data_IF_232365629682
#
_entry.id   IF_232365629682
#
_cell.length_a   1.000
_cell.length_b   1.000
_cell.length_c   1.000
_cell.angle_alpha   90.00
_cell.angle_beta   90.00
_cell.angle_gamma   90.00
#
_symmetry.space_group_name_H-M   'P 1'
#
loop_
_entity.id
_entity.type
_entity.pdbx_description
1 polymer ?
#
# COMPACT_ATOMS: atom_id res chain seq x y z
N UNK A 1 6.21 -3.40 -7.85
CA UNK A 1 5.06 -3.55 -7.58
C UNK A 1 4.81 -4.35 -6.36
N UNK A 2 3.52 -4.53 -5.85
CA UNK A 2 3.12 -5.15 -5.02
C UNK A 2 3.97 -6.53 -5.09
N UNK A 3 4.57 -7.35 -3.82
CA UNK A 3 5.00 -8.48 -3.67
C UNK A 3 5.16 -8.86 -2.44
N UNK A 4 5.19 -9.91 -1.85
CA UNK A 4 5.17 -10.77 -0.41
C UNK A 4 6.99 -10.43 0.24
N UNK A 5 7.81 -10.41 -0.60
CA UNK A 5 9.11 -9.49 -0.42
C UNK A 5 9.16 -8.42 0.17
N UNK A 6 7.80 -7.35 -0.75
CA UNK A 6 8.00 -6.21 -0.19
C UNK A 6 8.01 -5.49 1.51
N UNK A 7 7.24 -6.81 1.93
CA UNK A 7 7.19 -6.27 3.06
C UNK A 7 8.05 -6.47 4.31
N UNK A 8 8.88 -7.63 4.29
CA UNK A 8 9.81 -8.44 5.07
C UNK A 8 11.39 -7.35 4.57
N UNK A 9 11.37 -7.12 3.24
CA UNK A 9 12.45 -5.84 2.82
C UNK A 9 12.23 -4.48 3.57
N UNK A 10 10.95 -3.92 3.47
CA UNK A 10 10.61 -2.76 4.16
C UNK A 10 10.94 -2.82 5.59
N UNK A 11 10.11 -3.93 6.47
CA UNK A 11 10.92 -3.96 7.90
C UNK A 11 12.27 -4.07 7.88
N UNK A 12 12.85 -5.10 7.42
CA UNK A 12 14.48 -5.32 7.34
C UNK A 12 15.35 -3.88 7.54
N UNK A 13 15.05 -3.19 6.46
CA UNK A 13 15.22 -1.40 6.46
C UNK A 13 14.94 -1.02 7.26
N UNK A 14 14.17 -0.97 8.10
CA UNK A 14 13.40 -0.17 9.68
C UNK A 14 14.31 -0.47 10.66
N UNK A 15 14.13 -2.05 10.87
CA UNK A 15 14.99 -2.91 12.04
C UNK A 15 16.38 -2.47 11.94
N UNK A 16 16.76 -2.27 10.92
CA UNK A 16 18.73 -1.80 10.26
C UNK A 16 19.23 -0.39 10.72
N UNK A 17 17.72 0.32 11.56
CA UNK A 17 18.16 1.61 11.72
C UNK A 17 18.49 2.81 9.96
N UNK A 18 17.96 2.41 8.82
CA UNK A 18 17.62 2.44 7.35
C UNK A 18 16.92 3.87 6.94
N UNK A 19 16.56 4.38 6.58
CA UNK A 19 15.71 5.04 6.22
C UNK A 19 15.15 4.22 4.73
N UNK A 20 13.60 3.91 4.75
CA UNK A 20 12.99 3.49 3.55
C UNK A 20 12.91 3.97 2.81
N UNK A 21 13.13 4.20 1.33
CA UNK A 21 12.71 4.28 0.32
C UNK A 21 11.36 3.83 -1.03
N UNK A 22 10.56 3.84 -1.01
CA UNK A 22 9.44 3.05 -1.83
C UNK A 22 9.52 4.52 -2.64
N UNK A 23 10.03 3.36 -4.26
CA UNK A 23 9.92 3.78 -5.56
C UNK A 23 8.24 3.87 -5.95
N UNK A 24 7.64 4.87 -6.68
CA UNK A 24 7.00 4.18 -7.90
C UNK A 24 7.40 3.24 -8.72
N UNK A 25 6.56 1.91 -8.71
CA UNK A 25 6.82 0.98 -9.64
C UNK A 25 6.66 1.52 -11.34
N UNK A 26 6.22 2.58 -11.55
CA UNK A 26 5.32 3.38 -13.16
C UNK A 26 6.40 4.43 -13.09
N UNK A 27 8.13 4.60 -12.36
CA UNK A 27 8.56 5.83 -12.79
C UNK A 27 9.85 5.13 -14.04
N UNK A 28 9.83 5.86 -14.75
CA UNK A 28 10.94 5.78 -15.82
C UNK A 28 12.42 5.97 -15.48
N UNK A 29 13.30 5.73 -16.15
CA UNK A 29 14.68 5.54 -15.37
C UNK A 29 15.29 7.01 -14.71
N UNK A 30 15.05 7.77 -15.72
CA UNK A 30 15.25 9.44 -15.64
C UNK A 30 14.69 9.42 -13.92
N UNK A 31 13.72 9.54 -13.69
CA UNK A 31 12.89 9.45 -12.61
C UNK A 31 13.53 8.96 -11.41
N UNK A 32 13.85 7.64 -11.84
CA UNK A 32 14.26 6.66 -10.49
C UNK A 32 15.58 7.11 -10.12
N UNK A 33 16.53 8.00 -11.36
CA UNK A 33 17.64 8.02 -11.24
C UNK A 33 17.85 9.26 -9.99
N UNK A 34 16.58 10.77 -10.37
CA UNK A 34 16.53 11.51 -9.61
C UNK A 34 16.22 11.36 -8.23
N UNK A 35 15.41 10.47 -8.10
CA UNK A 35 15.00 9.65 -6.93
C UNK A 35 15.80 9.17 -5.56
N UNK A 36 16.91 8.41 -6.74
CA UNK A 36 17.79 7.61 -5.53
C UNK A 36 19.05 8.96 -5.81
N UNK A 37 19.45 9.96 -6.07
CA UNK A 37 20.32 11.09 -5.76
C UNK A 37 19.49 11.73 -5.11
N UNK A 38 17.93 12.56 -5.13
CA UNK A 38 17.79 13.29 -3.97
C UNK A 38 17.45 12.60 -2.51
N UNK A 39 17.65 11.25 -2.47
CA UNK A 39 17.12 10.58 -1.10
C UNK A 39 18.64 10.11 -0.55
N UNK A 40 19.69 10.78 -1.34
CA UNK A 40 20.76 9.90 -0.97
C UNK A 40 20.98 8.47 -0.70
N UNK A 41 20.63 7.78 -1.84
CA UNK A 41 20.71 5.80 -1.45
C UNK A 41 21.54 5.35 -1.42
N UNK A 42 21.82 4.47 -0.89
CA UNK A 42 23.35 3.90 -1.24
C UNK A 42 23.12 2.28 -1.43
N UNK A 43 21.58 1.49 -1.31
CA UNK A 43 21.57 0.60 -1.14
C UNK A 43 20.00 0.37 -2.01
N UNK A 44 19.88 -0.47 -3.00
CA UNK A 44 18.67 -0.76 -3.74
C UNK A 44 18.49 -1.87 -3.78
N UNK A 45 16.58 -1.88 -3.71
CA UNK A 45 16.11 -3.23 -4.11
C UNK A 45 15.29 -3.29 -5.02
N UNK A 46 15.35 -3.81 -6.44
CA UNK A 46 14.63 -4.33 -7.22
C UNK A 46 14.43 -5.31 -7.55
N UNK A 47 13.25 -5.68 -8.55
CA UNK A 47 12.57 -7.27 -8.83
C UNK A 47 12.36 -7.11 -10.88
N UNK A 48 12.52 -8.02 -11.28
CA UNK A 48 12.48 -8.18 -12.74
C UNK A 48 11.57 -7.24 -13.18
N UNK A 49 10.75 -7.00 -12.99
CA UNK A 49 10.31 -5.73 -13.29
C UNK A 49 10.51 -4.37 -13.43
N UNK A 50 12.21 -4.16 -13.13
CA UNK A 50 12.52 -3.28 -13.22
C UNK A 50 13.91 -3.39 -13.97
N UNK A 51 14.52 -3.88 -14.38
CA UNK A 51 16.06 -4.68 -14.84
C UNK A 51 15.66 -3.46 -16.09
N UNK A 52 14.86 -3.92 -17.65
CA UNK A 52 15.08 -2.71 -18.28
C UNK A 52 15.12 -1.41 -18.05
N UNK A 53 14.11 -0.98 -16.91
CA UNK A 53 14.89 0.59 -16.74
C UNK A 53 15.92 0.70 -15.84
N UNK A 54 16.62 0.09 -15.44
CA UNK A 54 18.07 0.32 -14.50
C UNK A 54 18.91 0.01 -15.14
N UNK A 55 18.99 -0.69 -16.14
CA UNK A 55 20.15 -1.39 -17.43
C UNK A 55 20.35 0.16 -18.01
N UNK A 56 19.68 0.46 -18.02
CA UNK A 56 20.47 2.48 -19.24
C UNK A 56 20.68 3.52 -18.06
N UNK A 57 20.72 2.99 -17.21
CA UNK A 57 21.22 4.01 -15.87
C UNK A 57 22.12 3.74 -14.71
N UNK A 58 22.61 2.31 -15.22
CA UNK A 58 23.38 1.76 -13.81
C UNK A 58 24.49 1.91 -13.36
N UNK A 59 25.07 2.06 -14.75
CA UNK A 59 26.75 2.52 -14.61
C UNK A 59 27.39 4.08 -14.29
N UNK A 60 25.55 4.90 -14.14
CA UNK A 60 26.03 6.28 -13.65
C UNK A 60 25.59 6.31 -12.04
N UNK A 61 24.84 5.03 -11.59
CA UNK A 61 24.23 5.09 -10.25
C UNK A 61 25.32 5.28 -9.30
N UNK A 62 26.28 5.72 -9.34
CA UNK A 62 27.31 5.86 -8.49
C UNK A 62 27.29 5.64 -6.94
N UNK A 63 26.81 6.23 -6.10
CA UNK A 63 26.20 6.25 -4.83
C UNK A 63 25.21 5.20 -4.03
N UNK A 64 24.70 4.71 -5.01
CA UNK A 64 24.33 3.01 -5.01
C UNK A 64 25.51 1.99 -4.73
N UNK A 65 25.73 1.91 -3.85
CA UNK A 65 27.19 0.75 -2.96
C UNK A 65 26.37 -0.94 -3.69
N UNK A 66 25.47 -1.14 -3.38
CA UNK A 66 24.42 -2.24 -3.36
C UNK A 66 23.71 -2.61 -3.45
N UNK A 67 23.31 -3.33 -4.61
CA UNK A 67 21.88 -3.62 -5.68
C UNK A 67 21.83 -4.86 -5.08
N UNK A 68 20.42 -5.02 -4.69
CA UNK A 68 20.12 -6.43 -4.15
C UNK A 68 18.96 -6.46 -5.29
N UNK A 69 19.08 -7.72 -5.50
CA UNK A 69 18.02 -8.42 -6.92
C UNK A 69 17.14 -9.19 -6.18
N UNK A 70 15.92 -9.37 -6.29
CA UNK A 70 14.90 -10.01 -5.94
C UNK A 70 13.82 -10.70 -7.25
N UNK A 71 14.61 -12.07 -7.24
CA UNK A 71 14.06 -12.71 -8.17
C UNK A 71 14.85 -13.89 -9.17
N UNK A 72 15.07 -14.43 -10.25
CA UNK A 72 15.66 -15.57 -10.86
C UNK A 72 16.35 -14.87 -11.83
N UNK A 73 17.60 -15.05 -12.31
CA UNK A 73 18.64 -14.52 -13.24
C UNK A 73 19.06 -12.79 -12.77
N UNK A 74 19.55 -13.06 -11.90
CA UNK A 74 20.49 -12.38 -11.63
C UNK A 74 21.17 -11.03 -12.66
N UNK A 75 20.66 -9.93 -12.46
CA UNK A 75 21.80 -8.89 -14.01
C UNK A 75 23.07 -9.05 -12.89
N UNK A 76 24.22 -8.78 -13.29
CA UNK A 76 25.89 -8.71 -13.27
C UNK A 76 26.39 -7.47 -12.43
N UNK A 77 25.08 -6.76 -12.29
CA UNK A 77 25.30 -5.65 -11.69
C UNK A 77 24.96 -5.59 -10.19
N UNK A 78 24.22 -7.13 -9.95
CA UNK A 78 23.27 -6.80 -9.07
C UNK A 78 23.37 -8.01 -8.35
N UNK A 79 23.54 -8.03 -6.78
CA UNK A 79 23.64 -9.46 -5.88
C UNK A 79 22.12 -10.16 -5.38
N UNK A 80 21.72 -11.62 -5.53
CA UNK A 80 20.93 -12.25 -5.05
C UNK A 80 20.46 -12.08 -3.63
N UNK A 81 19.34 -11.08 -3.47
CA UNK A 81 18.86 -11.48 -2.17
C UNK A 81 18.36 -12.02 -1.14
N UNK A 82 17.60 -13.46 -1.76
CA UNK A 82 17.30 -14.06 -1.28
C UNK A 82 18.55 -15.52 -0.92
N UNK A 83 19.64 -15.30 -1.78
CA UNK A 83 20.71 -16.19 -1.09
C UNK A 83 21.41 -15.56 0.09
N UNK A 84 21.78 -14.36 -0.33
CA UNK A 84 22.15 -13.27 0.97
C UNK A 84 21.81 -13.64 2.20
N UNK A 85 20.77 -13.41 1.98
CA UNK A 85 19.14 -13.89 3.20
C UNK A 85 20.03 -14.92 3.81
N UNK A 86 20.07 -15.78 3.45
CA UNK A 86 20.47 -17.34 3.97
C UNK A 86 22.03 -17.24 4.53
N UNK A 87 22.44 -16.48 4.82
CA UNK A 87 23.37 -16.09 5.26
C UNK A 87 23.71 -15.31 6.27
N UNK A 88 22.38 -14.52 6.32
CA UNK A 88 22.47 -13.71 7.89
C UNK A 88 21.80 -13.88 8.88
N UNK A 89 21.90 -13.81 10.51
CA UNK A 89 21.39 -14.04 11.59
C UNK A 89 19.91 -13.95 11.29
N UNK A 90 19.25 -14.40 11.83
CA UNK A 90 17.56 -14.09 12.50
C UNK A 90 17.42 -13.29 13.57
N UNK A 91 18.25 -12.97 14.47
CA UNK A 91 18.58 -12.40 15.34
C UNK A 91 17.89 -10.71 15.53
N UNK A 92 17.38 -10.27 16.09
CA UNK A 92 17.03 -8.77 15.71
C UNK A 92 18.84 -7.42 15.91
N UNK A 93 19.18 -6.92 14.65
CA UNK A 93 20.01 -6.51 14.57
C UNK A 93 20.13 -5.22 16.03
N UNK A 94 21.76 -5.23 16.69
CA UNK A 94 22.38 -4.62 17.89
C UNK A 94 21.91 -2.95 17.47
N UNK A 95 20.90 -2.44 16.92
CA UNK A 95 20.83 -1.18 16.64
C UNK A 95 20.09 -0.59 17.80
N UNK A 96 20.50 0.89 18.38
CA UNK A 96 19.65 1.75 18.95
C UNK A 96 18.49 2.29 18.27
N UNK A 97 16.77 2.73 18.21
CA UNK A 97 16.26 2.96 17.46
C UNK A 97 14.96 3.72 18.69
N UNK A 98 14.98 5.28 18.55
CA UNK A 98 13.86 5.92 18.73
C UNK A 98 12.46 5.94 17.98
N UNK A 99 11.46 6.20 18.67
CA UNK A 99 10.06 7.03 17.56
C UNK A 99 10.46 8.29 17.01
N UNK A 100 11.35 8.50 17.27
CA UNK A 100 11.99 10.35 16.64
C UNK A 100 12.76 10.06 15.83
N UNK A 101 13.60 9.05 15.16
CA UNK A 101 14.33 8.84 14.33
C UNK A 101 13.68 8.53 12.90
N UNK A 102 14.59 9.10 12.12
CA UNK A 102 13.91 9.30 10.59
C UNK A 102 13.85 7.65 10.45
N UNK A 103 12.30 7.55 9.52
CA UNK A 103 12.36 6.29 9.23
C UNK A 103 11.70 5.81 7.85
N UNK A 104 11.39 6.93 6.94
CA UNK A 104 11.14 6.76 5.76
C UNK A 104 10.83 7.81 5.13
N UNK A 105 11.43 7.91 3.49
CA UNK A 105 11.21 8.92 2.68
C UNK A 105 9.98 8.65 1.45
N UNK A 106 8.82 9.38 1.13
CA UNK A 106 8.06 8.86 0.74
C UNK A 106 8.22 10.33 -0.46
N UNK A 107 7.92 9.76 -1.95
CA UNK A 107 7.86 10.82 -2.98
C UNK A 107 6.56 11.23 -3.44
N UNK A 108 5.93 12.50 -3.43
CA UNK A 108 4.89 12.68 -4.02
C UNK A 108 4.91 13.27 -5.68
N UNK A 109 4.29 13.24 -6.42
CA UNK A 109 4.11 13.95 -7.87
C UNK A 109 3.93 15.30 -7.41
N UNK A 110 5.12 15.88 -7.08
CA UNK A 110 5.04 17.81 -7.18
C UNK A 110 4.10 18.25 -8.38
N UNK A 111 4.06 20.04 -8.32
CA UNK A 111 3.29 20.22 -9.46
C UNK A 111 4.24 20.66 -9.94
N UNK A 112 5.33 20.61 -10.06
CA UNK A 112 6.56 21.23 -10.91
C UNK A 112 6.91 20.46 -11.48
N UNK A 113 6.97 18.69 -12.01
CA UNK A 113 7.87 17.97 -12.71
C UNK A 113 7.91 17.24 -11.86
N UNK A 114 9.21 17.27 -11.31
CA UNK A 114 9.82 15.79 -10.27
C UNK A 114 9.40 15.84 -9.28
N UNK A 115 9.39 14.71 -8.63
CA UNK A 115 8.52 14.09 -7.16
C UNK A 115 9.46 14.89 -6.31
N UNK A 116 8.60 14.89 -5.32
CA UNK A 116 8.59 15.76 -3.66
C UNK A 116 9.32 14.67 -2.89
N UNK A 117 10.90 14.96 -2.28
CA UNK A 117 10.74 13.75 -1.41
C UNK A 117 10.23 14.34 0.03
N UNK A 118 9.51 13.29 1.40
CA UNK A 118 8.82 13.62 1.96
C UNK A 118 9.50 12.72 3.29
N UNK A 119 10.00 13.32 3.77
CA UNK A 119 10.37 12.57 5.25
C UNK A 119 9.63 12.10 6.16
N UNK A 120 9.82 11.27 7.34
CA UNK A 120 8.66 10.34 8.04
C UNK A 120 9.59 9.98 9.05
N UNK A 121 9.30 10.25 10.07
CA UNK A 121 10.08 9.31 11.49
C UNK A 121 9.16 8.11 11.54
N UNK A 122 9.47 7.48 12.71
CA UNK A 122 9.14 6.24 12.94
C UNK A 122 7.56 6.50 13.37
N UNK A 123 7.21 7.09 14.59
CA UNK A 123 5.94 7.43 15.35
C UNK A 123 5.14 8.38 14.18
N UNK A 124 5.47 8.57 12.97
CA UNK A 124 4.54 8.99 12.29
C UNK A 124 3.82 7.91 11.84
N UNK A 125 4.92 6.60 10.90
CA UNK A 125 4.06 5.52 10.51
C UNK A 125 3.80 4.51 11.54
N UNK A 126 3.44 4.60 12.76
CA UNK A 126 2.89 3.95 14.04
C UNK A 126 2.11 4.36 14.34
N UNK A 127 1.65 6.35 14.13
CA UNK A 127 0.63 6.61 14.35
C UNK A 127 0.09 6.34 13.44
N UNK A 128 -0.18 6.02 12.31
CA UNK A 128 -1.15 6.54 10.94
C UNK A 128 -1.29 4.58 11.00
N UNK A 129 -0.98 4.16 11.51
CA UNK A 129 -1.08 2.29 11.55
C UNK A 129 -2.37 2.14 12.81
N UNK A 130 -1.87 3.14 13.73
CA UNK A 130 -2.95 3.14 14.97
C UNK A 130 -3.99 3.47 14.67
N UNK A 131 -4.29 4.41 13.85
CA UNK A 131 -5.15 5.17 13.37
C UNK A 131 -6.09 4.68 12.47
N UNK A 132 -5.61 3.78 10.92
CA UNK A 132 -6.19 3.33 10.20
C UNK A 132 -6.45 1.41 10.57
N UNK A 133 -6.25 1.30 11.90
CA UNK A 133 -6.68 -0.10 12.80
C UNK A 133 -8.39 0.72 13.12
N UNK A 134 -7.77 1.67 14.24
CA UNK A 134 -9.15 2.21 14.52
C UNK A 134 -10.10 2.50 13.88
N UNK A 135 -10.23 3.31 12.34
CA UNK A 135 -11.20 3.79 11.46
C UNK A 135 -11.77 2.13 10.89
N UNK A 136 -10.88 1.06 10.86
CA UNK A 136 -11.52 0.43 9.98
C UNK A 136 -12.34 -0.76 11.13
N UNK A 137 -11.85 -0.55 12.49
CA UNK A 137 -11.91 -1.52 13.64
C UNK A 137 -11.46 -2.90 13.19
N UNK A 138 -10.28 -3.03 12.64
CA UNK A 138 -9.92 -4.22 12.39
C UNK A 138 -9.27 -4.89 13.53
N UNK A 139 -9.81 -6.35 13.66
CA UNK A 139 -9.55 -7.37 14.70
C UNK A 139 -8.36 -8.29 13.72
N UNK A 140 -8.21 -9.27 14.55
CA UNK A 140 -7.42 -10.73 14.37
C UNK A 140 -8.17 -11.41 13.39
N UNK A 141 -9.22 -11.17 13.36
CA UNK A 141 -10.28 -12.09 12.84
C UNK A 141 -10.50 -11.80 11.19
N UNK A 142 -9.89 -10.52 10.86
CA UNK A 142 -10.25 -9.58 9.96
C UNK A 142 -9.02 -10.02 8.71
N UNK A 143 -9.50 -10.54 7.73
CA UNK A 143 -8.90 -10.35 6.52
C UNK A 143 -9.10 -9.22 5.75
N UNK A 144 -7.80 -8.57 5.56
CA UNK A 144 -7.78 -6.82 4.73
C UNK A 144 -6.97 -7.77 3.51
N UNK A 145 -8.38 -7.24 2.01
CA UNK A 145 -7.08 -7.28 0.49
C UNK A 145 -7.21 -5.61 0.09
N UNK A 146 -5.47 -6.04 -0.34
CA UNK A 146 -4.77 -4.71 -0.45
C UNK A 146 -4.28 -5.01 -1.91
N UNK A 147 -4.77 -4.04 -2.60
CA UNK A 147 -4.91 -4.35 -4.36
C UNK A 147 -3.84 -2.89 -4.67
N UNK A 148 -4.25 -1.84 -4.04
CA UNK A 148 -3.29 -0.67 -4.58
C UNK A 148 -1.56 -0.58 -3.86
N UNK A 149 -1.26 0.41 -4.25
CA UNK A 149 0.81 0.12 -4.17
C UNK A 149 0.87 -0.03 -3.16
N UNK A 150 1.82 -1.30 -2.47
CA UNK A 150 2.62 -0.85 -1.39
C UNK A 150 3.28 0.42 -1.04
N UNK A 151 4.03 1.23 -2.22
CA UNK A 151 5.12 2.01 -2.42
C UNK A 151 4.15 3.24 -2.04
N UNK A 152 2.88 3.70 -1.94
CA UNK A 152 2.13 4.72 -1.78
C UNK A 152 1.65 4.59 -0.60
N UNK A 153 1.84 5.41 0.61
CA UNK A 153 1.72 5.93 1.95
C UNK A 153 -0.09 5.17 2.33
N UNK A 154 -1.17 5.59 1.38
CA UNK A 154 -2.29 5.25 2.03
C UNK A 154 -2.68 3.77 1.68
N UNK A 155 -1.87 2.62 0.51
CA UNK A 155 -1.92 1.71 0.65
C UNK A 155 -1.30 0.53 1.74
N UNK A 156 -0.21 1.12 1.90
CA UNK A 156 0.64 0.57 3.30
C UNK A 156 0.08 1.16 5.07
N UNK A 157 -0.82 1.85 4.64
CA UNK A 157 -1.17 2.16 6.06
C UNK A 157 -2.69 1.41 6.33
N UNK A 158 -3.20 1.18 5.60
CA UNK A 158 -4.18 0.56 5.04
C UNK A 158 -4.16 -1.06 5.51
N UNK A 159 -3.03 -1.65 5.16
CA UNK A 159 -2.43 -2.84 5.43
C UNK A 159 -2.02 -3.15 6.71
N UNK A 160 -0.87 -2.17 7.53
CA UNK A 160 -0.21 -2.01 8.55
C UNK A 160 -1.60 -2.14 9.83
N UNK A 161 -2.53 -1.75 9.55
CA UNK A 161 -3.93 -2.06 10.36
C UNK A 161 -4.56 -3.45 10.32
N UNK A 162 -4.02 -4.13 9.51
CA UNK A 162 -4.09 -5.57 9.71
C UNK A 162 -2.85 -6.39 10.63
N UNK A 163 -1.94 -6.14 10.10
CA UNK A 163 -0.60 -5.78 10.73
C UNK A 163 -0.46 -5.79 12.65
N UNK A 164 -1.31 -4.81 12.94
CA UNK A 164 -1.16 -3.91 14.29
C UNK A 164 -1.79 -5.22 15.19
N UNK A 165 -3.45 -5.73 14.27
CA UNK A 165 -4.26 -6.29 14.68
C UNK A 165 -4.02 -7.70 14.99
N UNK A 166 -2.69 -8.00 14.63
CA UNK A 166 -2.31 -9.79 13.94
C UNK A 166 -3.41 -10.37 12.62
N UNK A 167 -4.14 -9.80 12.22
CA UNK A 167 -5.25 -10.07 11.14
C UNK A 167 -4.11 -10.59 9.96
N UNK A 168 -4.73 -11.04 9.20
CA UNK A 168 -4.48 -11.47 8.17
C UNK A 168 -4.22 -10.55 6.55
N UNK A 169 -3.66 -10.37 6.05
CA UNK A 169 -3.84 -9.55 4.68
C UNK A 169 -3.66 -10.28 3.42
N UNK A 170 -4.34 -9.85 2.36
CA UNK A 170 -4.21 -10.46 0.96
C UNK A 170 -3.44 -9.23 -0.17
N UNK A 171 -2.25 -9.64 -0.71
CA UNK A 171 -1.97 -8.68 -1.83
C UNK A 171 -2.21 -8.97 -3.10
N UNK A 172 -3.16 -8.48 -3.68
CA UNK A 172 -3.48 -8.80 -5.15
C UNK A 172 -3.06 -8.15 -6.12
N UNK A 173 -2.27 -8.66 -7.14
CA UNK A 173 -1.79 -7.96 -8.53
C UNK A 173 -2.96 -7.94 -9.37
N UNK A 174 -3.40 -6.62 -9.46
CA UNK A 174 -4.38 -6.27 -10.73
C UNK A 174 -5.88 -6.33 -10.34
N UNK A 175 -6.83 -5.57 -10.89
CA UNK A 175 -7.98 -5.38 -10.21
C UNK A 175 -8.88 -4.95 -11.36
N UNK A 176 -9.22 -6.36 -11.94
CA UNK A 176 -9.90 -7.04 -12.81
C UNK A 176 -11.80 -7.45 -11.94
N UNK A 177 -12.54 -7.29 -11.67
CA UNK A 177 -13.92 -7.65 -11.09
C UNK A 177 -13.96 -8.91 -10.82
N UNK A 178 -14.06 -9.68 -11.64
CA UNK A 178 -13.75 -11.09 -11.69
C UNK A 178 -12.94 -11.78 -10.58
N UNK A 179 -11.14 -11.00 -10.19
CA UNK A 179 -10.00 -11.68 -9.97
C UNK A 179 -10.42 -10.99 -8.76
N UNK A 180 -10.90 -9.67 -8.16
CA UNK A 180 -11.35 -9.23 -7.23
C UNK A 180 -12.75 -10.37 -6.13
N UNK A 181 -13.46 -10.60 -6.72
CA UNK A 181 -14.28 -11.24 -6.43
C UNK A 181 -14.12 -12.47 -5.95
N UNK A 182 -13.22 -13.52 -6.81
CA UNK A 182 -12.66 -14.46 -6.92
C UNK A 182 -11.91 -14.18 -5.41
N UNK A 183 -11.06 -13.94 -5.32
CA UNK A 183 -10.10 -13.07 -4.27
C UNK A 183 -11.05 -13.64 -2.85
N UNK A 184 -11.58 -12.03 -2.91
CA UNK A 184 -12.63 -12.34 -1.59
C UNK A 184 -13.54 -13.26 -1.27
N UNK A 185 -13.79 -14.29 -2.38
CA UNK A 185 -14.22 -15.57 -1.96
C UNK A 185 -13.31 -16.83 -1.33
N UNK A 186 -12.11 -16.85 -2.14
CA UNK A 186 -11.30 -17.90 -1.82
C UNK A 186 -10.03 -17.47 -0.73
N UNK A 187 -9.75 -16.22 -0.02
CA UNK A 187 -9.17 -15.88 0.64
C UNK A 187 -9.96 -15.32 2.45
N UNK A 188 -11.29 -15.26 1.51
CA UNK A 188 -12.26 -14.85 2.90
C UNK A 188 -12.35 -13.38 3.43
N UNK A 189 -11.63 -12.46 2.57
CA UNK A 189 -11.55 -11.08 2.74
C UNK A 189 -12.68 -10.41 3.28
N UNK A 190 -12.45 -10.02 4.68
CA UNK A 190 -13.59 -8.97 5.22
C UNK A 190 -13.81 -7.61 4.88
N UNK A 191 -12.25 -7.02 4.67
CA UNK A 191 -12.48 -5.53 4.30
C UNK A 191 -11.24 -5.80 3.08
N UNK A 192 -11.84 -4.89 1.95
CA UNK A 192 -11.72 -4.76 0.79
C UNK A 192 -11.28 -2.99 0.58
N UNK A 193 -10.22 -2.68 0.20
CA UNK A 193 -9.67 -1.39 -0.04
C UNK A 193 -9.86 -1.35 -1.89
N UNK A 194 -10.59 -0.46 -2.31
CA UNK A 194 -11.12 -0.20 -3.73
C UNK A 194 -10.50 1.27 -4.12
N UNK A 195 -10.36 1.73 -5.40
CA UNK A 195 -10.15 2.96 -6.06
C UNK A 195 -11.71 3.03 -6.68
N UNK A 196 -12.15 4.20 -6.73
CA UNK A 196 -13.63 4.69 -7.47
C UNK A 196 -13.73 3.90 -8.57
N UNK A 197 -12.58 4.06 -9.56
CA UNK A 197 -12.73 3.25 -10.91
C UNK A 197 -13.00 1.57 -11.29
N UNK A 198 -12.54 1.22 -9.58
CA UNK A 198 -12.57 -0.69 -9.73
C UNK A 198 -14.26 -0.80 -9.09
N UNK A 199 -14.84 -0.15 -8.24
CA UNK A 199 -15.71 0.09 -7.74
C UNK A 199 -16.67 0.53 -8.75
N UNK A 200 -16.73 0.76 -9.70
CA UNK A 200 -17.67 1.45 -10.65
C UNK A 200 -17.21 -0.16 -11.62
N UNK A 201 -15.85 -0.36 -12.28
CA UNK A 201 -15.58 -1.66 -12.62
C UNK A 201 -16.53 -3.13 -12.52
N UNK A 202 -15.98 -2.91 -11.40
CA UNK A 202 -17.54 -4.16 -10.48
C UNK A 202 -18.58 -3.93 -10.67
N UNK A 203 -19.19 -2.88 -10.46
CA UNK A 203 -21.04 -2.54 -10.65
C UNK A 203 -21.31 -2.96 -12.16
N UNK A 204 -20.16 -2.26 -13.11
CA UNK A 204 -20.67 -2.28 -14.62
C UNK A 204 -20.26 -3.88 -14.65
N UNK A 205 -19.63 -4.59 -14.17
CA UNK A 205 -19.54 -6.04 -14.64
C UNK A 205 -20.60 -6.77 -14.43
N UNK A 206 -21.06 -6.89 -13.12
CA UNK A 206 -22.40 -7.05 -12.46
C UNK A 206 -23.84 -6.83 -13.03
N UNK A 207 -23.97 -5.63 -13.36
CA UNK A 207 -24.92 -5.39 -14.27
C UNK A 207 -25.23 -5.48 -15.73
N UNK A 208 -24.16 -5.46 -16.58
CA UNK A 208 -23.71 -6.35 -17.73
C UNK A 208 -24.10 -7.93 -17.95
N UNK A 209 -24.25 -8.51 -16.26
CA UNK A 209 -24.55 -9.95 -16.64
C UNK A 209 -23.08 -10.38 -16.73
N UNK A 210 -22.44 -9.78 -16.76
CA UNK A 210 -20.40 -10.52 -16.97
C UNK A 210 -20.48 -11.32 -15.69
N UNK A 211 -20.68 -10.74 -14.38
CA UNK A 211 -20.13 -11.14 -13.07
C UNK A 211 -21.61 -11.66 -12.75
N UNK A 212 -21.99 -12.79 -12.35
CA UNK A 212 -23.20 -13.41 -11.28
C UNK A 212 -22.33 -13.54 -9.92
N UNK A 213 -23.02 -12.34 -9.25
CA UNK A 213 -22.63 -12.86 -7.47
C UNK A 213 -22.70 -14.04 -7.00
N UNK A 214 -23.71 -14.75 -7.63
CA UNK A 214 -24.13 -16.28 -6.96
C UNK A 214 -23.34 -17.02 -6.76
N UNK A 215 -21.98 -17.02 -7.71
CA UNK A 215 -20.64 -17.48 -8.03
C UNK A 215 -19.98 -17.14 -6.65
N UNK A 216 -19.81 -16.21 -6.04
CA UNK A 216 -18.89 -15.84 -4.81
C UNK A 216 -20.09 -15.42 -3.47
N UNK A 217 -18.63 -16.65 -2.89
CA UNK A 217 -19.12 -15.84 -1.34
C UNK A 217 -18.36 -14.77 -0.84
N UNK A 218 -19.19 -13.94 -0.40
CA UNK A 218 -19.61 -12.44 -0.42
C UNK A 218 -19.65 -11.90 1.04
N UNK A 219 -20.17 -12.86 1.96
CA UNK A 219 -21.56 -12.53 2.79
C UNK A 219 -20.39 -12.25 4.12
N UNK A 220 -18.96 -12.99 3.82
CA UNK A 220 -18.04 -11.82 4.95
C UNK A 220 -17.40 -10.88 4.63
N UNK A 221 -17.56 -10.43 4.07
CA UNK A 221 -16.82 -8.88 3.07
C UNK A 221 -17.73 -7.82 4.04
N UNK A 222 -17.70 -7.43 5.52
CA UNK A 222 -18.41 -6.27 6.11
C UNK A 222 -18.28 -4.89 5.76
N UNK A 223 -16.88 -4.73 5.09
CA UNK A 223 -16.52 -3.40 4.88
C UNK A 223 -15.71 -3.16 3.32
N UNK A 224 -16.51 -2.16 2.94
CA UNK A 224 -15.68 -1.64 1.59
C UNK A 224 -15.20 -0.06 2.01
N UNK A 225 -13.58 -0.67 2.19
CA UNK A 225 -12.96 0.86 2.34
C UNK A 225 -12.72 1.27 1.04
N UNK A 226 -13.00 2.74 -0.01
CA UNK A 226 -12.69 3.56 -0.80
C UNK A 226 -11.92 4.69 -0.47
N UNK A 227 -11.41 5.43 -1.76
CA UNK A 227 -10.71 6.62 -1.26
C UNK A 227 -9.81 6.92 -2.52
N UNK A 228 -8.74 7.52 -2.09
CA UNK A 228 -7.68 8.66 -3.12
C UNK A 228 -8.43 9.38 -4.15
N UNK A 229 -9.71 9.65 -4.02
CA UNK A 229 -9.97 10.64 -4.75
C UNK A 229 -11.55 11.29 -4.20
N UNK A 230 -12.39 12.12 -4.62
CA UNK A 230 -13.44 12.60 -4.05
C UNK A 230 -14.48 10.96 -4.58
N UNK A 231 -15.46 10.49 -3.59
CA UNK A 231 -15.94 9.13 -3.92
C UNK A 231 -17.21 10.05 -4.24
N UNK A 232 -17.90 10.27 -5.15
CA UNK A 232 -19.42 10.51 -6.37
C UNK A 232 -20.63 9.54 -4.91
N UNK A 233 -21.71 10.39 -4.45
CA UNK A 233 -22.33 9.43 -3.42
C UNK A 233 -23.22 8.89 -4.47
N UNK A 234 -23.45 8.99 -5.52
CA UNK A 234 -24.39 8.11 -6.70
C UNK A 234 -23.49 6.56 -6.45
N UNK A 235 -22.22 6.05 -6.63
CA UNK A 235 -21.27 5.30 -6.48
C UNK A 235 -21.91 4.76 -5.39
N UNK A 236 -21.87 5.04 -4.26
CA UNK A 236 -22.00 4.75 -2.99
C UNK A 236 -23.67 4.11 -2.83
N UNK A 237 -24.41 4.67 -3.37
CA UNK A 237 -25.73 3.90 -3.47
C UNK A 237 -26.09 3.31 -4.70
N UNK A 238 -25.47 2.76 -5.75
CA UNK A 238 -25.36 1.85 -6.81
C UNK A 238 -24.47 0.65 -6.02
N UNK A 239 -24.03 1.12 -4.96
CA UNK A 239 -23.03 0.12 -4.55
C UNK A 239 -23.97 -0.75 -3.19
N UNK A 240 -25.09 0.02 -2.49
CA UNK A 240 -25.58 -0.59 -1.86
C UNK A 240 -26.86 -1.58 -2.35
N UNK A 241 -26.99 -1.49 -3.40
CA UNK A 241 -28.23 -1.98 -4.20
C UNK A 241 -27.66 -3.52 -4.32
N UNK A 242 -26.35 -3.93 -4.39
CA UNK A 242 -26.08 -5.40 -4.28
C UNK A 242 -25.45 -5.55 -3.18
N UNK A 243 -25.29 -5.00 -2.27
CA UNK A 243 -24.21 -5.02 -0.87
C UNK A 243 -24.79 -4.39 0.46
N UNK A 244 -26.27 -4.92 0.55
CA UNK A 244 -27.22 -3.82 1.19
C UNK A 244 -26.47 -3.88 2.82
N UNK A 245 -25.54 -4.48 3.26
CA UNK A 245 -25.03 -4.74 4.52
C UNK A 245 -23.37 -4.34 4.28
N UNK A 246 -23.14 -4.04 3.34
CA UNK A 246 -21.77 -3.45 3.55
C UNK A 246 -21.71 -2.20 4.41
N UNK A 247 -20.81 -1.87 5.40
CA UNK A 247 -20.43 -0.49 5.93
C UNK A 247 -19.39 0.04 4.92
N UNK A 248 -19.68 1.30 4.34
CA UNK A 248 -18.64 1.98 3.53
C UNK A 248 -17.69 3.01 4.66
N UNK A 249 -16.43 3.18 3.90
CA UNK A 249 -15.40 3.61 4.73
C UNK A 249 -14.63 4.78 3.61
N UNK A 250 -14.52 5.82 3.95
CA UNK A 250 -13.64 6.71 3.12
C UNK A 250 -12.97 7.87 4.45
N UNK A 251 -11.66 7.95 3.87
CA UNK A 251 -11.08 9.25 4.59
C UNK A 251 -10.20 10.26 3.67
N UNK A 252 -9.82 11.14 3.98
CA UNK A 252 -9.19 11.94 3.40
C UNK A 252 -7.30 11.85 4.04
N UNK A 253 -6.30 11.93 3.32
CA UNK A 253 -4.68 11.96 3.61
C UNK A 253 -4.28 12.34 2.47
N UNK A 254 -3.03 12.64 2.67
CA UNK A 254 -1.89 13.74 2.10
C UNK A 254 -0.83 12.75 2.13
N UNK A 255 0.20 12.49 1.53
CA UNK A 255 1.96 11.65 2.06
C UNK A 255 2.14 12.84 2.91
N UNK A 256 2.41 14.18 2.77
CA UNK A 256 2.88 14.57 3.48
C UNK A 256 2.35 14.46 5.15
N UNK A 257 1.38 13.95 5.01
CA UNK A 257 0.54 13.69 6.53
C UNK A 257 1.01 12.24 7.36
N UNK A 258 1.29 11.48 6.01
CA UNK A 258 1.85 9.95 6.26
C UNK A 258 0.80 8.90 6.01
N UNK A 259 -0.23 9.54 5.68
CA UNK A 259 -1.59 8.43 5.34
C UNK A 259 -2.61 8.85 5.52
N UNK A 260 -3.73 7.64 5.35
CA UNK A 260 -5.08 8.04 5.03
C UNK A 260 -5.77 8.83 6.65
N UNK A 261 -6.34 9.05 6.93
CA UNK A 261 -7.35 9.62 7.89
C UNK A 261 -7.09 10.97 8.71
N UNK A 262 -6.28 11.83 7.89
CA UNK A 262 -6.37 13.36 9.00
C UNK A 262 -8.27 13.69 8.80
N UNK A 263 -8.80 13.72 7.88
CA UNK A 263 -9.83 13.56 8.19
C UNK A 263 -11.03 12.45 7.92
N UNK A 264 -11.93 11.54 8.71
CA UNK A 264 -12.63 10.67 8.63
C UNK A 264 -14.11 10.70 8.82
N UNK A 265 -14.62 9.95 8.14
CA UNK A 265 -16.34 10.12 8.42
C UNK A 265 -16.55 9.15 9.26
N UNK A 266 -15.63 7.94 9.77
CA UNK A 266 -16.77 6.56 10.13
C UNK A 266 -17.51 5.86 9.91
N UNK A 267 -17.71 4.83 9.95
CA UNK A 267 -18.04 3.33 9.20
C UNK A 267 -19.63 3.24 9.31
N UNK A 268 -20.31 4.22 10.38
CA UNK A 268 -21.29 4.23 11.07
C UNK A 268 -22.37 5.37 10.12
N UNK A 269 -21.89 6.22 9.65
CA UNK A 269 -22.12 7.28 9.57
C UNK A 269 -22.87 7.50 7.97
N UNK A 270 -23.41 6.28 7.11
CA UNK A 270 -23.69 5.90 5.49
C UNK A 270 -24.51 6.82 5.46
N UNK A 271 -25.54 7.58 6.42
CA UNK A 271 -26.29 8.56 5.20
C UNK A 271 -25.37 9.86 5.46
N UNK A 272 -24.38 10.22 5.43
CA UNK A 272 -23.74 11.52 5.00
C UNK A 272 -22.91 11.39 3.66
N UNK A 273 -23.10 10.51 3.22
CA UNK A 273 -22.34 9.74 1.52
C UNK A 273 -21.44 11.18 0.98
N UNK A 274 -20.74 11.58 0.81
CA UNK A 274 -19.94 12.77 0.01
C UNK A 274 -19.79 13.72 1.16
N UNK A 275 -19.68 13.30 3.00
CA UNK A 275 -18.57 14.50 3.61
C UNK A 275 -17.35 13.79 3.63
N UNK A 276 -16.24 14.17 4.03
CA UNK A 276 -15.07 13.80 4.31
C UNK A 276 -15.68 13.22 5.79
N UNK A 277 -15.66 13.60 6.49
CA UNK A 277 -15.64 14.16 7.83
C UNK A 277 -15.65 15.14 8.58
N UNK A 278 -14.13 14.42 10.05
CA UNK A 278 -14.50 15.26 10.81
C UNK A 278 -12.47 15.07 10.97
N UNK A 279 -11.88 15.57 11.85
CA UNK A 279 -10.58 14.91 12.47
C UNK A 279 -10.52 13.65 12.49
N UNK A 280 -9.70 12.92 12.00
CA UNK A 280 -9.64 11.79 12.60
C UNK A 280 -8.81 11.34 13.76
N UNK A 281 -8.92 9.85 13.61
CA UNK A 281 -8.05 9.32 15.40
C UNK A 281 -6.99 9.60 15.48
N UNK A 282 -6.15 10.42 16.66
CA UNK A 282 -5.32 11.30 16.63
C UNK A 282 -4.82 11.85 15.33
N UNK A 283 -5.46 12.71 15.34
CA UNK A 283 -5.22 13.53 14.27
C UNK A 283 -5.61 15.19 14.83
#
# INVERSE_FOLDING_TARGET
>A
MNCLEWLPIYFGILKAGCIAVPLNFRYASDEISYCLDLADVEVLVFGPEFVSRLDPIQAGLTRVRLRLFVGRNVPDYAEDCRRLMGFCSSSVPPIALDEDDDAAIYFSSGTTGFPKAILHRHRALVCSCVTEQHHHGQTKDDVFLCIPPLYHTGAKMHWFGSLISGGKAVLLRGAKPEWILRTVTEEKCTIVWLLVPWAQDILDAIESGRVNLEHYLLDQWRLMHIGAQPVPPSLIKRWLKYFPHHKYDTNYGLSESIGPGCVHLGVDNIEKIGAIGKAGYLW
#
